data_IF_832472868528
#
_entry.id   IF_832472868528
#
_cell.length_a   1.000
_cell.length_b   1.000
_cell.length_c   1.000
_cell.angle_alpha   90.00
_cell.angle_beta   90.00
_cell.angle_gamma   90.00
#
_symmetry.space_group_name_H-M   'P 1'
#
loop_
_entity.id
_entity.type
_entity.pdbx_description
1 polymer ?
#
# COMPACT_ATOMS: atom_id res chain seq x y z
N UNK A 1 -2.40 -3.12 4.55
CA UNK A 1 -2.19 -1.83 4.59
C UNK A 1 -2.94 -1.47 3.62
N UNK A 2 -3.57 -0.37 3.99
CA UNK A 2 -4.47 0.82 2.81
C UNK A 2 -3.42 2.11 2.95
N UNK A 3 -3.16 2.70 1.71
CA UNK A 3 -2.61 3.84 2.15
C UNK A 3 -3.40 4.70 0.47
N UNK A 4 -3.96 5.78 0.93
CA UNK A 4 -4.45 6.72 0.32
C UNK A 4 -4.78 8.18 0.75
N UNK A 5 -4.16 9.25 0.58
CA UNK A 5 -4.13 10.61 1.11
C UNK A 5 -5.77 11.15 1.15
N UNK A 6 -6.30 10.67 0.72
CA UNK A 6 -7.84 10.88 0.78
C UNK A 6 -8.42 10.01 2.01
N UNK A 7 -8.61 10.82 2.64
CA UNK A 7 -9.40 9.73 4.27
C UNK A 7 -11.01 9.07 3.62
N UNK A 8 -11.61 9.77 2.64
CA UNK A 8 -12.74 9.32 2.58
C UNK A 8 -12.45 7.82 1.68
N UNK A 9 -11.56 7.81 0.68
CA UNK A 9 -11.15 6.33 0.08
C UNK A 9 -10.77 5.71 0.79
N UNK A 10 -9.94 5.62 1.96
CA UNK A 10 -9.67 5.31 2.73
C UNK A 10 -10.65 4.30 3.82
N UNK A 11 -11.62 5.13 4.08
CA UNK A 11 -12.37 4.50 4.65
C UNK A 11 -13.54 3.77 4.11
N UNK A 12 -13.82 4.00 2.71
CA UNK A 12 -14.59 3.17 1.83
C UNK A 12 -14.12 1.68 1.46
N UNK A 13 -12.38 2.04 0.98
CA UNK A 13 -11.55 0.70 1.08
C UNK A 13 -11.96 -0.19 2.64
N UNK A 14 -11.62 0.42 3.76
CA UNK A 14 -11.61 -0.25 4.82
C UNK A 14 -13.21 -0.59 5.08
N UNK A 15 -14.19 -0.22 4.83
CA UNK A 15 -15.97 -0.59 4.42
C UNK A 15 -15.72 -1.86 3.27
N UNK A 16 -15.32 -1.82 2.61
CA UNK A 16 -15.67 -2.72 1.52
C UNK A 16 -14.68 -4.35 2.01
N UNK A 17 -13.31 -4.07 2.40
CA UNK A 17 -12.32 -5.14 3.27
C UNK A 17 -13.30 -5.75 4.42
N UNK A 18 -13.49 -4.73 5.31
CA UNK A 18 -14.89 -5.43 6.70
C UNK A 18 -15.84 -6.47 5.86
N UNK A 19 -16.26 -6.24 4.75
CA UNK A 19 -17.57 -6.39 4.46
C UNK A 19 -16.64 -8.39 3.60
N UNK A 20 -15.68 -8.72 3.53
CA UNK A 20 -15.03 -10.13 3.01
C UNK A 20 -15.10 -10.54 4.31
N UNK A 21 -15.06 -10.51 5.14
CA UNK A 21 -16.02 -11.16 6.44
C UNK A 21 -14.32 -11.99 7.21
N UNK A 22 -13.28 -11.84 6.58
CA UNK A 22 -11.89 -12.26 7.08
C UNK A 22 -11.72 -12.01 8.49
N UNK A 23 -11.24 -13.25 9.39
CA UNK A 23 -10.93 -13.20 10.91
C UNK A 23 -9.62 -12.27 10.88
N UNK A 24 -10.07 -11.66 12.01
CA UNK A 24 -9.04 -10.75 12.82
C UNK A 24 -8.45 -9.57 11.63
N UNK A 25 -9.57 -9.29 10.39
CA UNK A 25 -9.15 -8.23 9.50
C UNK A 25 -8.55 -6.85 10.28
N UNK A 26 -9.72 -6.42 10.57
CA UNK A 26 -9.92 -4.72 11.47
C UNK A 26 -8.37 -4.94 12.43
N UNK A 27 -8.78 -5.66 13.28
CA UNK A 27 -7.30 -5.65 14.18
C UNK A 27 -5.98 -5.77 13.27
N UNK A 28 -5.44 -6.10 12.47
CA UNK A 28 -4.67 -6.58 11.44
C UNK A 28 -4.80 -4.89 10.41
N UNK A 29 -5.61 -4.06 10.09
CA UNK A 29 -5.80 -2.92 9.23
C UNK A 29 -4.60 -2.24 9.25
N UNK A 30 -4.04 -1.62 8.85
CA UNK A 30 -3.51 -0.28 9.25
C UNK A 30 -3.58 0.76 7.75
N UNK A 31 -4.11 1.80 8.27
CA UNK A 31 -4.64 3.03 7.22
C UNK A 31 -4.19 4.08 7.11
N UNK A 32 -3.18 4.32 6.73
CA UNK A 32 -2.05 5.42 6.44
C UNK A 32 -2.52 6.84 5.55
N UNK A 33 -2.14 7.76 5.66
CA UNK A 33 -2.75 8.96 4.55
C UNK A 33 -1.55 9.53 3.81
N UNK A 34 -0.32 9.11 3.70
CA UNK A 34 0.29 9.12 3.11
C UNK A 34 1.84 8.08 2.62
N UNK A 35 2.72 7.97 1.99
CA UNK A 35 3.69 6.92 1.83
C UNK A 35 4.53 6.77 3.16
N UNK A 36 4.96 8.57 4.21
CA UNK A 36 5.99 8.43 4.85
C UNK A 36 4.78 7.64 6.06
N UNK A 37 3.83 7.78 6.30
CA UNK A 37 2.94 6.90 7.40
C UNK A 37 2.86 5.57 6.91
N UNK A 38 3.01 5.29 6.05
CA UNK A 38 2.93 4.00 5.85
C UNK A 38 4.62 3.43 5.87
N UNK A 39 5.86 3.82 5.41
CA UNK A 39 6.72 3.41 5.52
C UNK A 39 7.63 3.55 7.01
N UNK A 40 6.67 4.59 7.83
CA UNK A 40 6.90 4.55 9.44
C UNK A 40 6.12 3.05 10.16
N UNK A 41 5.02 2.75 9.66
CA UNK A 41 4.12 1.71 9.88
C UNK A 41 4.97 0.48 9.77
N UNK A 42 5.26 0.29 8.47
CA UNK A 42 6.53 -0.57 8.05
C UNK A 42 7.48 -1.22 9.01
N UNK A 43 8.07 0.21 9.30
CA UNK A 43 9.42 -0.48 10.03
C UNK A 43 9.47 -0.54 11.72
N UNK A 44 8.23 0.12 12.26
CA UNK A 44 7.94 0.01 13.14
C UNK A 44 7.22 -1.62 13.85
N UNK A 45 6.38 -2.49 12.93
CA UNK A 45 5.86 -3.39 13.02
C UNK A 45 6.22 -4.40 13.21
N UNK A 46 6.17 -5.10 14.34
CA UNK A 46 7.04 -6.48 14.55
C UNK A 46 6.64 -7.55 13.74
N UNK A 47 5.44 -7.29 12.96
CA UNK A 47 4.56 -8.02 11.75
C UNK A 47 4.87 -7.65 10.71
N UNK A 48 5.63 -8.57 9.38
CA UNK A 48 5.48 -7.82 8.10
C UNK A 48 3.90 -8.06 7.31
N UNK A 49 3.71 -6.75 6.57
CA UNK A 49 2.47 -6.63 5.68
C UNK A 49 2.68 -7.56 4.91
N UNK A 50 1.46 -8.61 4.90
CA UNK A 50 1.16 -9.26 3.25
C UNK A 50 0.62 -8.51 2.08
N UNK A 51 -0.25 -7.50 2.38
CA UNK A 51 -0.83 -7.02 1.54
C UNK A 51 -0.57 -5.75 1.71
N UNK A 52 -0.33 -4.85 0.86
CA UNK A 52 -0.59 -3.37 0.49
C UNK A 52 -1.55 -2.70 -0.39
N UNK A 53 -2.24 -1.65 -0.11
CA UNK A 53 -2.93 -1.10 -1.23
C UNK A 53 -2.93 0.22 -1.07
N UNK A 54 -2.25 0.54 -2.61
CA UNK A 54 -1.83 2.24 -1.88
C UNK A 54 -2.18 3.04 -3.46
N UNK A 55 -2.84 4.41 -3.31
CA UNK A 55 -3.18 4.69 -4.26
C UNK A 55 -1.50 4.95 -5.13
N UNK A 56 -1.26 5.47 -6.23
CA UNK A 56 -0.35 6.47 -6.87
C UNK A 56 -0.30 7.81 -6.56
N UNK A 57 -1.08 8.50 -7.16
CA UNK A 57 -1.07 9.81 -6.99
C UNK A 57 -1.40 10.73 -5.81
N UNK A 58 -0.16 10.68 -4.96
CA UNK A 58 -0.16 11.34 -3.50
C UNK A 58 1.02 12.59 -3.59
N UNK A 59 0.07 13.35 -2.70
CA UNK A 59 1.08 14.77 -2.65
C UNK A 59 2.52 15.29 -2.09
N UNK A 60 2.28 14.44 -1.25
CA UNK A 60 3.54 14.21 -0.14
C UNK A 60 4.87 12.80 0.11
N UNK A 61 4.33 12.07 -0.62
CA UNK A 61 4.95 10.31 -0.95
C UNK A 61 4.53 9.98 -1.81
N UNK A 62 4.56 10.47 -2.99
CA UNK A 62 4.08 10.00 -4.31
C UNK A 62 4.05 7.95 -4.05
N UNK A 63 3.13 7.62 -4.51
CA UNK A 63 3.17 5.98 -4.66
C UNK A 63 3.95 4.97 -5.41
N UNK A 64 4.65 5.72 -6.27
CA UNK A 64 5.83 5.04 -7.22
C UNK A 64 6.90 4.84 -5.84
N UNK A 65 7.22 5.97 -5.41
CA UNK A 65 8.61 5.92 -4.69
C UNK A 65 7.86 5.21 -2.78
N UNK A 66 7.04 4.95 -2.97
CA UNK A 66 6.14 3.94 -1.88
C UNK A 66 6.81 2.72 -2.22
N UNK A 67 6.42 2.04 -3.20
CA UNK A 67 6.65 0.87 -3.94
C UNK A 67 8.34 0.38 -3.72
N UNK A 68 8.71 1.40 -4.26
CA UNK A 68 10.37 1.08 -4.71
C UNK A 68 10.85 1.06 -2.97
N UNK A 69 10.44 2.08 -2.36
CA UNK A 69 11.19 1.96 -0.86
C UNK A 69 10.47 0.64 0.03
N UNK A 70 8.91 0.23 -0.40
CA UNK A 70 8.90 -1.34 0.00
C UNK A 70 9.35 -2.07 -0.12
N UNK A 71 9.55 -2.56 -1.42
CA UNK A 71 10.36 -3.54 -2.39
C UNK A 71 11.72 -3.48 -1.69
N UNK A 72 12.98 -2.77 -1.66
CA UNK A 72 14.01 -2.56 -0.84
C UNK A 72 14.46 -2.39 0.43
N UNK A 73 13.45 -2.65 1.49
CA UNK A 73 12.88 -2.24 2.67
C UNK A 73 13.17 -3.95 3.66
N UNK A 74 12.14 -4.51 2.36
CA UNK A 74 11.77 -5.92 2.55
C UNK A 74 13.21 -6.92 2.19
N UNK A 75 13.41 -6.62 1.01
CA UNK A 75 14.66 -7.25 0.62
C UNK A 75 15.65 -7.07 1.89
N UNK A 76 15.71 -5.70 1.87
CA UNK A 76 17.29 -5.51 2.93
C UNK A 76 17.39 -6.51 4.24
N UNK A 77 15.95 -6.96 4.95
CA UNK A 77 15.81 -7.37 5.98
C UNK A 77 15.63 -9.20 5.79
N UNK A 78 15.22 -9.45 4.49
CA UNK A 78 15.16 -11.05 4.72
C UNK A 78 14.12 -11.57 4.51
N UNK A 79 12.86 -10.23 4.08
CA UNK A 79 11.85 -10.57 4.32
C UNK A 79 10.97 -11.04 3.40
N UNK A 80 9.47 -12.21 3.60
CA UNK A 80 8.87 -11.88 2.36
C UNK A 80 8.10 -10.72 2.26
N UNK A 81 8.16 -10.27 0.90
CA UNK A 81 7.51 -9.41 -0.15
C UNK A 81 6.19 -9.10 0.20
N UNK A 82 5.61 -8.09 0.64
CA UNK A 82 4.37 -8.08 0.52
C UNK A 82 3.46 -7.93 -0.96
N UNK A 83 2.41 -8.34 -1.25
CA UNK A 83 1.78 -8.31 -2.42
C UNK A 83 1.14 -6.64 -2.32
N UNK A 84 1.84 -6.12 -3.76
CA UNK A 84 1.48 -4.60 -3.73
C UNK A 84 0.26 -4.00 -4.81
N UNK A 85 -0.46 -3.82 -4.38
CA UNK A 85 -1.74 -3.43 -5.92
C UNK A 85 -2.21 -2.07 -5.30
N UNK A 86 -2.03 -1.24 -7.02
CA UNK A 86 -1.97 -0.21 -7.13
C UNK A 86 -3.71 0.28 -7.47
N UNK A 87 -3.86 1.43 -6.80
CA UNK A 87 -5.46 1.77 -6.72
C UNK A 87 -5.66 3.31 -7.07
N UNK A 88 -5.31 3.44 -8.77
CA UNK A 88 -5.59 4.72 -9.73
C UNK A 88 -6.45 4.28 -10.63
N UNK A 89 -6.89 5.73 -10.51
CA UNK A 89 -8.31 6.25 -11.17
C UNK A 89 -7.42 6.23 -12.92
N UNK A 90 -6.02 6.03 -13.22
CA UNK A 90 -5.49 6.59 -14.15
C UNK A 90 -5.60 5.20 -14.90
N UNK A 91 -5.83 5.33 -16.29
CA UNK A 91 -6.02 3.77 -16.81
C UNK A 91 -4.99 3.99 -18.26
N UNK A 92 -4.19 4.65 -18.05
CA UNK A 92 -3.51 4.85 -18.94
C UNK A 92 -2.14 3.89 -18.90
N UNK A 93 -2.11 3.35 -20.26
CA UNK A 93 -1.14 2.14 -20.17
C UNK A 93 1.10 2.49 -19.36
N UNK A 94 0.91 3.66 -20.06
CA UNK A 94 1.91 4.39 -19.03
C UNK A 94 2.29 4.51 -17.71
N UNK A 95 1.34 4.79 -16.76
CA UNK A 95 0.97 4.80 -15.93
C UNK A 95 0.74 3.39 -14.54
N UNK A 96 0.81 3.03 -15.22
CA UNK A 96 0.41 0.76 -15.39
C UNK A 96 1.79 0.63 -15.37
N UNK A 97 2.16 0.72 -16.20
CA UNK A 97 3.54 0.25 -16.70
C UNK A 97 4.70 0.99 -16.12
N UNK A 98 4.65 1.73 -15.62
CA UNK A 98 5.50 2.37 -14.51
C UNK A 98 5.25 2.08 -13.20
N UNK A 99 4.06 1.92 -12.54
CA UNK A 99 3.54 1.21 -11.57
C UNK A 99 4.49 -0.47 -11.07
N UNK A 100 4.24 -1.58 -12.07
CA UNK A 100 5.54 -2.48 -12.69
C UNK A 100 6.77 -2.04 -12.50
N UNK A 101 6.95 -1.14 -12.95
CA UNK A 101 8.54 -0.81 -13.15
C UNK A 101 9.20 -0.28 -11.86
N UNK A 102 8.29 0.21 -10.83
CA UNK A 102 8.56 0.51 -9.61
C UNK A 102 8.58 -1.09 -8.45
N UNK A 103 7.66 -1.64 -9.06
CA UNK A 103 7.70 -3.30 -8.06
C UNK A 103 6.15 -3.53 -7.50
N UNK A 104 4.94 -2.51 -7.90
CA UNK A 104 3.84 -2.98 -8.11
C UNK A 104 3.18 -4.61 -9.03
N UNK A 105 2.78 -5.27 -7.82
CA UNK A 105 2.25 -6.76 -8.26
C UNK A 105 0.60 -6.88 -8.85
N UNK A 106 0.45 -5.69 -8.85
CA UNK A 106 -1.44 -5.54 -9.59
C UNK A 106 -1.71 -3.86 -9.50
#
# INVERSE_FOLDING_TARGET
MVVDDEAYNCEVLRTMLRALEVPNLEERLTVCINGREAMKAIKTNDRPYRVILTDLSMPVMDGYQLISRVRRHYESNEQQQPIIAALTGHTEEEFVNLAFSKGADQ
#
